data_IF_898226497225
#
_entry.id   IF_898226497225
#
_cell.length_a   1.000
_cell.length_b   1.000
_cell.length_c   1.000
_cell.angle_alpha   90.00
_cell.angle_beta   90.00
_cell.angle_gamma   90.00
#
_symmetry.space_group_name_H-M   'P 1'
#
loop_
_entity.id
_entity.type
_entity.pdbx_description
1 polymer ?
#
# COMPACT_ATOMS: atom_id res chain seq x y z
N UNK A 1 3.16 26.14 10.66
CA UNK A 1 3.93 25.73 9.44
C UNK A 1 4.47 24.21 9.68
N UNK A 2 4.37 23.64 8.50
CA UNK A 2 4.96 22.46 8.00
C UNK A 2 6.42 22.72 8.29
N UNK A 3 7.18 21.34 8.48
CA UNK A 3 8.30 21.03 8.01
C UNK A 3 8.73 19.67 7.04
N UNK A 4 9.52 19.54 6.36
CA UNK A 4 9.96 18.65 5.51
C UNK A 4 11.48 18.20 5.93
N UNK A 5 11.19 16.65 6.32
CA UNK A 5 12.08 16.25 6.20
C UNK A 5 13.33 16.00 5.72
N UNK A 6 14.77 16.09 5.98
CA UNK A 6 15.44 16.15 4.58
C UNK A 6 15.89 14.93 4.37
N UNK A 7 15.50 13.74 4.99
CA UNK A 7 15.97 12.52 5.15
C UNK A 7 14.91 12.01 4.74
N UNK A 8 13.70 12.09 4.39
CA UNK A 8 12.23 10.62 3.82
C UNK A 8 11.42 12.26 3.44
N UNK A 9 11.59 13.04 3.23
CA UNK A 9 10.86 14.23 2.07
C UNK A 9 9.50 13.80 2.92
N UNK A 10 8.74 13.42 4.07
CA UNK A 10 8.07 13.38 4.46
C UNK A 10 8.06 15.08 5.26
N UNK A 11 5.94 15.49 5.36
CA UNK A 11 5.77 16.69 6.03
C UNK A 11 5.51 16.05 7.42
N UNK A 12 5.48 17.22 8.47
CA UNK A 12 5.13 17.04 9.85
C UNK A 12 5.01 18.60 10.02
N UNK A 13 4.20 18.61 10.80
CA UNK A 13 3.55 20.00 11.92
C UNK A 13 4.70 20.87 12.59
N UNK A 14 5.56 19.88 13.07
CA UNK A 14 6.51 20.24 14.09
C UNK A 14 7.95 20.46 12.95
N UNK A 15 8.95 21.28 13.47
CA UNK A 15 10.05 21.21 13.02
C UNK A 15 10.42 20.06 13.74
N UNK A 16 11.82 19.48 13.21
CA UNK A 16 12.20 18.19 13.74
C UNK A 16 11.55 17.14 14.25
N UNK A 17 10.07 16.91 13.98
CA UNK A 17 9.41 15.97 14.56
C UNK A 17 9.83 14.53 14.63
N UNK A 18 10.00 14.03 15.74
CA UNK A 18 10.18 12.63 15.91
C UNK A 18 9.75 11.75 14.66
N UNK A 19 10.15 11.12 14.06
CA UNK A 19 9.66 9.80 13.58
C UNK A 19 10.76 8.88 13.17
N UNK A 20 9.90 7.57 12.25
CA UNK A 20 10.89 6.69 11.36
C UNK A 20 11.83 7.27 10.49
N UNK A 21 12.69 7.95 10.68
CA UNK A 21 13.10 8.57 9.60
C UNK A 21 14.88 7.47 9.12
N UNK A 22 14.31 7.53 7.55
CA UNK A 22 15.46 6.49 7.18
C UNK A 22 14.86 5.47 6.78
N UNK A 23 14.22 4.95 7.14
CA UNK A 23 12.95 3.84 6.54
C UNK A 23 12.00 3.75 5.75
N UNK A 24 11.76 4.85 5.46
CA UNK A 24 10.95 5.27 4.66
C UNK A 24 11.21 5.09 3.07
N UNK A 25 11.82 4.50 2.99
CA UNK A 25 12.33 3.75 1.11
C UNK A 25 11.54 2.57 1.06
N UNK A 26 11.43 2.51 -0.59
CA UNK A 26 11.47 1.24 -1.06
C UNK A 26 12.56 0.63 -1.28
N UNK A 27 13.68 1.06 -1.52
CA UNK A 27 15.15 0.05 -1.22
C UNK A 27 14.90 -0.30 0.26
N UNK A 28 14.64 0.27 1.21
CA UNK A 28 14.41 -0.24 2.68
C UNK A 28 13.35 -1.40 2.90
N UNK A 29 12.71 -1.45 1.66
CA UNK A 29 11.09 -2.35 2.06
C UNK A 29 11.55 -3.33 1.23
N UNK A 30 12.76 -3.50 0.16
CA UNK A 30 13.18 -4.43 -0.88
C UNK A 30 14.48 -5.03 -0.68
N UNK A 31 15.11 -4.68 0.39
CA UNK A 31 16.67 -5.20 0.81
C UNK A 31 16.41 -6.36 1.04
N UNK A 32 17.50 -7.03 0.37
CA UNK A 32 17.36 -8.51 0.47
C UNK A 32 15.80 -9.93 -0.26
N UNK A 33 15.48 -8.81 -0.83
CA UNK A 33 14.20 -9.67 -1.26
C UNK A 33 14.44 -10.62 -2.70
N UNK A 34 13.38 -11.44 -3.33
CA UNK A 34 14.03 -12.12 -4.55
C UNK A 34 13.45 -10.98 -5.20
N UNK A 35 14.10 -10.95 -6.71
CA UNK A 35 13.92 -10.03 -7.17
C UNK A 35 12.67 -10.06 -7.96
N UNK A 36 11.66 -11.25 -8.30
CA UNK A 36 10.84 -10.86 -8.41
C UNK A 36 9.97 -10.28 -7.61
N UNK A 37 9.69 -10.43 -6.53
CA UNK A 37 9.23 -9.31 -5.19
C UNK A 37 9.27 -8.09 -5.69
N UNK A 38 11.06 -7.76 -5.68
CA UNK A 38 10.86 -6.76 -6.24
C UNK A 38 9.94 -6.03 -7.37
N UNK A 39 10.15 -6.72 -8.34
CA UNK A 39 9.51 -6.52 -9.71
C UNK A 39 7.83 -6.05 -9.56
N UNK A 40 7.36 -7.52 -8.75
CA UNK A 40 5.90 -7.63 -8.73
C UNK A 40 5.64 -6.04 -8.04
N UNK A 41 6.54 -5.65 -6.24
CA UNK A 41 5.91 -4.18 -5.85
C UNK A 41 6.28 -2.68 -7.17
N UNK A 42 7.20 -2.76 -7.63
CA UNK A 42 7.23 -1.78 -8.45
C UNK A 42 6.41 -1.85 -9.68
N UNK A 43 5.59 -2.90 -10.14
CA UNK A 43 4.54 -2.81 -11.12
C UNK A 43 3.19 -2.49 -10.22
N UNK A 44 2.99 -2.74 -9.08
CA UNK A 44 1.71 -2.58 -8.24
C UNK A 44 2.20 -0.88 -8.38
N UNK A 45 3.10 -0.31 -7.63
CA UNK A 45 3.24 0.80 -7.48
C UNK A 45 3.02 2.27 -8.23
N UNK A 46 3.70 1.29 -9.46
CA UNK A 46 3.38 2.37 -10.63
C UNK A 46 2.22 1.78 -10.99
N UNK A 47 1.48 1.13 -11.22
CA UNK A 47 -0.27 1.15 -11.32
C UNK A 47 -1.39 1.64 -10.64
N UNK A 48 -0.87 2.04 -9.38
CA UNK A 48 -1.38 2.28 -7.99
C UNK A 48 -1.40 3.80 -8.65
N UNK A 49 0.02 4.28 -8.58
CA UNK A 49 0.09 5.83 -8.88
C UNK A 49 -0.85 6.42 -10.54
N UNK A 50 -1.21 5.45 -11.51
CA UNK A 50 -1.94 6.19 -12.20
C UNK A 50 -3.57 6.53 -11.83
N UNK A 51 -3.84 5.58 -10.69
CA UNK A 51 -4.68 6.31 -10.00
C UNK A 51 -5.72 7.69 -10.24
N UNK A 52 -4.51 8.42 -9.58
CA UNK A 52 -4.77 9.23 -9.46
C UNK A 52 -3.65 9.67 -8.39
N UNK A 53 -3.88 11.03 -7.63
CA UNK A 53 -3.18 11.10 -6.32
C UNK A 53 -3.03 10.48 -5.09
N UNK A 54 -2.00 9.71 -5.01
CA UNK A 54 -1.38 8.56 -4.31
C UNK A 54 -0.21 8.92 -3.96
N UNK A 55 -0.14 8.79 -2.39
CA UNK A 55 1.06 8.52 -1.44
C UNK A 55 1.40 7.59 -0.94
N UNK A 56 2.58 7.08 -1.50
CA UNK A 56 3.14 5.87 -1.09
C UNK A 56 3.88 6.31 -0.22
N UNK A 57 3.29 5.69 1.33
CA UNK A 57 4.87 5.53 3.08
C UNK A 57 5.07 4.66 2.76
N UNK A 58 6.77 4.41 2.47
CA UNK A 58 7.40 2.93 2.77
C UNK A 58 8.04 3.04 4.32
N UNK A 59 7.95 1.71 4.67
CA UNK A 59 8.92 1.50 5.82
C UNK A 59 9.49 0.22 5.37
N UNK A 60 10.56 -0.58 6.46
CA UNK A 60 11.55 -1.50 6.25
C UNK A 60 10.32 -2.93 5.76
N UNK A 61 9.46 -2.87 6.00
CA UNK A 61 8.38 -4.39 6.14
C UNK A 61 7.15 -3.80 5.47
N UNK A 62 7.09 -2.48 5.57
CA UNK A 62 5.61 -2.57 4.76
C UNK A 62 5.14 -1.29 4.15
N UNK A 63 4.84 -0.84 3.02
CA UNK A 63 4.10 0.14 2.30
C UNK A 63 2.40 -0.27 2.60
N UNK A 64 2.20 1.83 2.92
CA UNK A 64 0.71 1.83 2.69
C UNK A 64 0.45 2.87 2.14
N UNK A 65 -0.35 2.55 0.81
CA UNK A 65 -1.03 3.44 -0.28
C UNK A 65 -2.33 4.69 0.19
N UNK A 66 -2.33 5.43 0.24
CA UNK A 66 -3.56 7.01 0.94
C UNK A 66 -3.25 7.62 -0.27
N UNK A 67 -4.72 8.44 -0.80
CA UNK A 67 -5.38 9.28 -0.51
C UNK A 67 -5.65 10.32 -0.11
N UNK A 68 -6.85 10.46 0.76
CA UNK A 68 -7.26 11.32 1.36
C UNK A 68 -7.26 10.48 3.39
N UNK A 69 -7.16 9.03 2.52
CA UNK A 69 -7.11 7.90 3.65
C UNK A 69 -6.37 6.52 3.24
N UNK A 70 -5.67 6.05 4.00
CA UNK A 70 -5.22 4.58 3.26
C UNK A 70 -6.51 3.78 2.77
N UNK A 71 -6.15 3.23 1.63
CA UNK A 71 -7.16 2.41 0.85
C UNK A 71 -6.57 0.96 0.58
N UNK A 72 -5.22 0.94 1.11
CA UNK A 72 -4.10 -0.02 1.02
C UNK A 72 -3.54 0.00 1.53
N UNK A 73 -3.07 -1.56 1.19
CA UNK A 73 -1.34 -1.38 2.48
C UNK A 73 -0.86 -2.79 1.96
N UNK A 74 0.55 -2.82 2.21
CA UNK A 74 1.47 -4.47 1.98
C UNK A 74 2.32 -4.49 3.01
N UNK A 75 2.57 -5.71 2.90
CA UNK A 75 3.95 -6.31 3.84
C UNK A 75 4.11 -7.57 2.69
N UNK A 76 6.01 -7.25 2.60
CA UNK A 76 6.52 -7.69 1.90
C UNK A 76 7.38 -9.54 2.70
N UNK A 77 7.04 -10.59 2.37
CA UNK A 77 7.02 -11.58 3.06
C UNK A 77 8.34 -12.13 2.37
N UNK A 78 8.46 -13.78 3.09
CA UNK A 78 9.76 -14.31 2.18
C UNK A 78 9.69 -14.36 0.87
N UNK A 79 8.32 -15.03 0.73
CA UNK A 79 8.22 -15.83 -1.03
C UNK A 79 7.01 -14.64 -1.46
N UNK A 80 6.11 -13.63 -0.96
CA UNK A 80 4.68 -13.23 -1.54
C UNK A 80 5.19 -11.44 -1.33
N UNK A 81 3.89 -10.72 -1.71
CA UNK A 81 3.89 -9.47 -1.12
C UNK A 81 2.08 -9.63 -0.22
N UNK A 82 2.12 -9.98 0.63
CA UNK A 82 0.96 -9.63 1.28
C UNK A 82 0.13 -8.41 1.20
N UNK A 83 -0.67 -8.59 0.22
CA UNK A 83 -1.55 -6.92 0.00
C UNK A 83 -3.04 -7.25 0.77
N UNK A 84 -3.05 -5.47 1.40
CA UNK A 84 -4.46 -5.51 2.14
C UNK A 84 -5.23 -4.80 1.63
N UNK A 85 -6.24 -4.76 0.66
CA UNK A 85 -7.53 -3.62 0.04
C UNK A 85 -8.62 -3.33 1.15
N UNK A 86 -8.45 -2.49 1.50
CA UNK A 86 -10.09 -1.63 1.81
C UNK A 86 -10.80 -1.61 0.77
N UNK A 87 -12.02 -2.51 0.94
CA UNK A 87 -13.20 -2.49 0.18
C UNK A 87 -14.44 -2.03 1.13
N UNK A 88 -15.58 -1.49 0.14
CA UNK A 88 -16.98 -1.26 1.11
C UNK A 88 -18.03 -2.43 1.15
N UNK A 89 -17.65 -3.28 0.60
CA UNK A 89 -18.45 -4.52 0.56
C UNK A 89 -17.39 -5.67 0.76
N UNK A 90 -18.08 -7.00 0.84
CA UNK A 90 -17.41 -8.08 1.26
C UNK A 90 -17.32 -8.58 -0.05
N UNK A 91 -16.53 -9.44 -0.77
CA UNK A 91 -15.62 -10.16 -1.70
C UNK A 91 -15.04 -11.41 -1.07
N UNK A 92 -16.08 -12.79 -1.55
CA UNK A 92 -15.63 -13.59 -1.14
C UNK A 92 -14.81 -14.48 -2.58
N UNK A 93 -13.58 -14.47 -2.40
CA UNK A 93 -13.15 -15.85 -3.64
C UNK A 93 -11.75 -15.89 -3.14
N UNK A 94 -11.34 -17.48 -3.32
CA UNK A 94 -10.20 -18.36 -2.79
C UNK A 94 -9.15 -18.01 -2.85
N UNK A 95 -8.84 -16.38 -3.48
CA UNK A 95 -7.48 -15.78 -3.34
C UNK A 95 -7.59 -14.88 -2.29
N UNK A 96 -8.37 -14.46 -1.81
CA UNK A 96 -9.06 -13.82 -0.60
C UNK A 96 -8.70 -14.34 0.89
N UNK A 97 -7.17 -14.53 1.25
CA UNK A 97 -7.01 -15.73 2.52
C UNK A 97 -7.74 -15.52 3.68
N UNK A 98 -7.81 -13.62 3.82
CA UNK A 98 -8.62 -13.40 4.83
C UNK A 98 -9.43 -12.30 4.95
N UNK A 99 -10.32 -12.19 5.50
CA UNK A 99 -11.49 -10.90 5.27
C UNK A 99 -12.05 -10.54 6.24
N UNK A 100 -11.94 -9.43 6.87
CA UNK A 100 -12.75 -9.26 8.20
C UNK A 100 -12.95 -7.35 8.30
N UNK A 101 -13.66 -6.94 9.19
CA UNK A 101 -14.16 -5.43 9.75
C UNK A 101 -12.83 -5.20 9.50
N UNK A 102 -12.96 -3.76 9.19
CA UNK A 102 -11.60 -2.27 10.01
C UNK A 102 -12.31 -1.46 9.36
N UNK A 103 -13.05 -1.37 10.59
CA UNK A 103 -13.99 0.68 10.93
C UNK A 103 -14.90 0.13 9.74
N UNK A 104 -15.05 1.00 8.74
CA UNK A 104 -15.94 1.25 8.10
C UNK A 104 -15.78 0.37 7.10
N UNK A 105 -15.15 -0.15 6.95
CA UNK A 105 -14.08 -0.66 5.46
C UNK A 105 -14.16 -2.08 5.64
N UNK A 106 -13.51 -3.36 5.08
CA UNK A 106 -13.44 -4.61 4.92
C UNK A 106 -12.68 -4.77 4.46
N UNK A 107 -11.51 -5.13 4.92
CA UNK A 107 -10.02 -5.58 4.72
C UNK A 107 -10.30 -6.94 4.02
N UNK A 108 -9.10 -7.18 2.67
CA UNK A 108 -9.20 -8.29 2.16
C UNK A 108 -7.87 -8.53 1.87
N UNK A 109 -7.44 -9.91 2.21
CA UNK A 109 -5.93 -9.84 2.32
C UNK A 109 -5.83 -11.44 0.77
N UNK A 110 -5.07 -10.48 0.07
CA UNK A 110 -4.16 -11.61 -0.96
C UNK A 110 -2.58 -11.55 -0.73
N UNK A 111 -2.13 -12.58 -1.30
CA UNK A 111 -0.81 -12.81 -1.61
C UNK A 111 -0.41 -13.01 -3.18
N UNK A 112 0.09 -11.95 -3.58
CA UNK A 112 0.98 -11.74 -4.62
C UNK A 112 2.50 -12.40 -4.65
N UNK A 113 2.55 -13.39 -5.81
CA UNK A 113 3.53 -14.19 -6.04
C UNK A 113 3.64 -14.33 -7.64
N UNK A 114 3.20 -13.81 -8.83
CA UNK A 114 3.16 -13.82 -9.77
C UNK A 114 2.24 -12.78 -10.29
N UNK A 115 2.66 -12.41 -11.49
CA UNK A 115 2.16 -11.17 -12.52
C UNK A 115 0.92 -11.11 -12.71
N UNK A 116 0.25 -12.63 -12.37
CA UNK A 116 -1.14 -13.35 -12.87
C UNK A 116 -1.77 -12.82 -11.46
N UNK A 117 -1.11 -12.91 -10.30
CA UNK A 117 -1.86 -12.61 -8.72
C UNK A 117 -1.63 -11.09 -9.19
N UNK A 118 -0.81 -10.59 -9.50
CA UNK A 118 -0.83 -8.84 -9.59
C UNK A 118 -2.22 -8.18 -10.01
N UNK A 119 -2.25 -8.91 -11.39
CA UNK A 119 -3.42 -8.75 -12.42
C UNK A 119 -4.41 -9.15 -12.03
N UNK A 120 -4.89 -9.88 -11.00
CA UNK A 120 -6.32 -10.44 -10.05
C UNK A 120 -6.55 -9.43 -9.34
N UNK A 121 -5.82 -8.59 -8.60
CA UNK A 121 -5.69 -7.32 -7.40
C UNK A 121 -6.18 -6.34 -7.53
N UNK A 122 -5.34 -5.69 -8.91
CA UNK A 122 -5.74 -4.62 -9.34
C UNK A 122 -6.57 -3.76 -9.76
N UNK A 123 -8.05 -4.29 -10.40
CA UNK A 123 -9.12 -3.80 -9.94
C UNK A 123 -10.06 -3.27 -8.62
N UNK A 124 -9.36 -4.35 -7.64
CA UNK A 124 -9.77 -4.16 -6.55
C UNK A 124 -9.00 -3.43 -5.41
N UNK A 125 -7.60 -2.43 -5.91
CA UNK A 125 -7.10 -1.64 -5.67
C UNK A 125 -7.84 -0.20 -6.35
N UNK A 126 -8.28 -0.62 -7.22
CA UNK A 126 -8.75 0.79 -8.11
C UNK A 126 -10.23 0.70 -7.10
N UNK A 127 -10.48 0.35 -7.03
CA UNK A 127 -12.24 -0.03 -6.39
C UNK A 127 -11.83 1.05 -5.05
N UNK A 128 -10.78 0.26 -4.49
CA UNK A 128 -10.30 0.95 -2.86
C UNK A 128 -10.42 2.47 -2.97
N UNK A 129 -9.23 2.83 -4.17
CA UNK A 129 -8.70 4.13 -4.51
C UNK A 129 -10.07 4.98 -5.02
N UNK A 130 -10.93 4.33 -5.78
CA UNK A 130 -12.34 5.44 -6.30
C UNK A 130 -13.23 5.71 -4.86
N UNK A 131 -13.51 4.26 -4.04
CA UNK A 131 -13.82 4.38 -3.10
C UNK A 131 -13.51 5.77 -1.57
N UNK A 132 -12.32 5.41 -1.40
CA UNK A 132 -11.31 6.91 -0.76
C UNK A 132 -11.41 8.02 -0.87
N UNK A 133 -11.50 8.07 -2.49
CA UNK A 133 -11.83 9.36 -3.15
C UNK A 133 -12.95 10.07 -3.06
N UNK A 134 -14.47 9.02 -3.43
CA UNK A 134 -15.48 9.30 -3.00
C UNK A 134 -15.52 9.61 -1.65
N UNK A 135 -15.49 9.34 -0.77
CA UNK A 135 -15.19 9.84 0.97
C UNK A 135 -15.06 10.94 1.30
N UNK A 136 -13.84 11.19 0.47
CA UNK A 136 -13.30 12.83 0.99
C UNK A 136 -14.56 14.08 0.24
N UNK A 137 -15.14 13.75 -0.71
CA UNK A 137 -15.93 14.86 -0.98
C UNK A 137 -17.35 15.62 -0.21
#
# INVERSE_FOLDING_TARGET
MSWACPRCDRTFRQVNQRHACGVGSAESLLKGRPPVLTDLYRKLETTVKTFGEVEVVTHDRYALFRTSRIFADLTVTRDALRVVVHLGRKVSKPYFIKIGPSGKRISHVVLVRTAADLRTVIPFLREAFDLAVRERA
#
